data_IF_254010959307
#
_entry.id   IF_254010959307
#
_cell.length_a   1.000
_cell.length_b   1.000
_cell.length_c   1.000
_cell.angle_alpha   90.00
_cell.angle_beta   90.00
_cell.angle_gamma   90.00
#
_symmetry.space_group_name_H-M   'P 1'
#
loop_
_entity.id
_entity.type
_entity.pdbx_description
1 polymer ?
#
# COMPACT_ATOMS: atom_id res chain seq x y z
N UNK A 1 2.36 -15.16 -9.46
CA UNK A 1 3.31 -15.66 -9.11
C UNK A 1 3.16 -14.83 -7.60
N UNK A 2 2.83 -15.18 -6.49
CA UNK A 2 2.82 -15.05 -5.25
C UNK A 2 4.00 -14.66 -4.49
N UNK A 3 4.74 -12.77 -4.55
CA UNK A 3 5.93 -12.57 -4.17
C UNK A 3 6.30 -13.00 -2.83
N UNK A 4 7.22 -13.47 -2.18
CA UNK A 4 7.22 -13.65 -1.18
C UNK A 4 7.41 -12.59 0.01
N UNK A 5 6.94 -12.28 0.92
CA UNK A 5 6.49 -11.54 1.84
C UNK A 5 7.18 -12.04 3.67
N UNK A 6 8.05 -13.13 3.70
CA UNK A 6 8.48 -13.31 4.78
C UNK A 6 9.48 -12.76 5.55
N UNK A 7 10.38 -11.56 4.73
CA UNK A 7 11.04 -10.48 5.01
C UNK A 7 10.15 -9.46 5.45
N UNK A 8 8.72 -9.35 5.24
CA UNK A 8 7.99 -7.81 5.97
C UNK A 8 7.25 -8.07 7.22
N UNK A 9 8.58 -7.69 8.06
CA UNK A 9 8.35 -7.63 9.53
C UNK A 9 8.11 -6.09 9.94
N UNK A 10 7.85 -5.10 9.90
CA UNK A 10 7.35 -4.04 10.12
C UNK A 10 7.51 -3.23 8.56
N UNK A 11 6.83 -1.86 8.67
CA UNK A 11 6.69 -0.65 7.69
C UNK A 11 7.61 -0.40 6.67
N UNK A 12 9.01 -0.25 7.24
CA UNK A 12 10.28 -0.19 6.15
C UNK A 12 9.99 -1.36 5.57
N UNK A 13 10.19 -2.89 6.14
CA UNK A 13 10.21 -3.79 4.48
C UNK A 13 9.11 -3.90 4.06
N UNK A 14 7.68 -3.11 4.63
CA UNK A 14 6.61 -2.86 3.66
C UNK A 14 6.89 -1.96 2.45
N UNK A 15 7.60 -0.76 2.91
CA UNK A 15 7.79 -0.09 2.14
C UNK A 15 8.91 -0.27 0.86
N UNK A 16 9.96 -1.09 1.18
CA UNK A 16 10.90 -1.76 0.65
C UNK A 16 10.35 -2.57 -0.60
N UNK A 17 9.16 -3.54 0.35
CA UNK A 17 7.82 -4.54 -0.74
C UNK A 17 7.81 -4.07 -1.75
N UNK A 18 6.75 -2.68 -1.67
CA UNK A 18 5.76 -1.98 -2.54
C UNK A 18 7.04 -1.01 -3.16
N UNK A 19 8.19 -0.56 -2.89
CA UNK A 19 8.96 0.25 -4.36
C UNK A 19 9.19 -0.85 -4.88
N UNK A 20 9.98 -2.05 -4.63
CA UNK A 20 10.00 -3.15 -5.47
C UNK A 20 9.21 -3.59 -6.25
N UNK A 21 7.85 -3.52 -5.80
CA UNK A 21 6.64 -4.09 -6.78
C UNK A 21 6.20 -3.19 -8.02
N UNK A 22 6.65 -1.54 -7.34
CA UNK A 22 6.61 -0.80 -8.64
C UNK A 22 7.56 -0.67 -9.60
N UNK A 23 8.69 -0.68 -8.95
CA UNK A 23 9.70 -0.79 -10.13
C UNK A 23 9.63 -2.12 -11.35
N UNK A 24 9.32 -3.08 -10.60
CA UNK A 24 9.53 -4.49 -11.39
C UNK A 24 8.15 -4.43 -12.54
N UNK A 25 7.13 -3.73 -12.17
CA UNK A 25 5.75 -4.26 -12.70
C UNK A 25 5.47 -2.92 -13.48
N UNK A 26 5.98 -1.80 -13.14
CA UNK A 26 5.67 -0.55 -14.13
C UNK A 26 6.88 0.17 -14.17
N UNK A 27 7.79 -0.32 -14.68
CA UNK A 27 9.21 -0.17 -14.91
C UNK A 27 9.85 1.46 -14.50
N UNK A 28 9.08 1.84 -13.31
CA UNK A 28 9.46 3.09 -12.33
C UNK A 28 10.80 3.31 -12.47
N UNK A 29 11.55 4.03 -12.43
CA UNK A 29 12.81 4.62 -11.67
C UNK A 29 12.98 4.53 -9.88
N UNK A 30 13.95 3.61 -9.56
CA UNK A 30 13.52 3.31 -8.42
C UNK A 30 14.02 4.73 -7.37
N UNK A 31 14.52 5.39 -7.82
CA UNK A 31 15.48 6.97 -7.69
C UNK A 31 14.03 7.95 -7.10
N UNK A 32 13.07 7.65 -8.00
CA UNK A 32 11.74 9.09 -7.78
C UNK A 32 10.64 7.98 -6.97
N UNK A 33 11.12 6.85 -6.46
CA UNK A 33 10.38 6.03 -5.60
C UNK A 33 10.37 6.94 -4.17
N UNK A 34 10.86 8.25 -3.51
CA UNK A 34 10.77 8.42 -2.71
C UNK A 34 9.11 8.31 -1.29
N UNK A 35 9.32 8.71 -0.10
CA UNK A 35 8.11 8.58 0.39
C UNK A 35 7.39 9.74 0.02
N UNK A 36 7.64 10.29 -0.59
CA UNK A 36 6.60 12.43 -0.71
C UNK A 36 6.47 11.84 -1.91
N UNK A 37 7.22 10.63 -2.52
CA UNK A 37 6.20 10.97 -4.36
C UNK A 37 4.75 10.55 -4.39
N UNK A 38 4.35 11.48 -4.90
CA UNK A 38 2.70 11.15 -5.50
C UNK A 38 2.57 9.72 -6.66
N UNK A 39 1.83 9.05 -6.43
CA UNK A 39 2.04 7.92 -7.27
C UNK A 39 1.26 8.32 -8.49
N UNK A 40 0.71 9.44 -8.97
CA UNK A 40 0.46 9.45 -10.29
C UNK A 40 1.21 10.61 -10.85
N UNK A 41 1.71 11.87 -10.02
CA UNK A 41 2.64 12.49 -10.53
C UNK A 41 3.96 12.16 -10.67
N UNK A 42 4.41 11.74 -9.67
CA UNK A 42 5.91 11.84 -9.68
C UNK A 42 6.05 10.58 -10.01
N UNK A 43 5.70 9.04 -9.64
CA UNK A 43 5.07 7.86 -9.56
C UNK A 43 5.32 7.70 -11.22
N UNK A 44 4.34 8.44 -12.06
CA UNK A 44 3.45 8.42 -13.64
C UNK A 44 2.47 7.19 -13.54
N UNK A 45 2.59 6.75 -12.42
CA UNK A 45 1.18 5.66 -12.36
C UNK A 45 0.16 6.25 -12.73
N UNK A 46 -1.09 5.04 -13.60
CA UNK A 46 -2.06 5.70 -13.71
C UNK A 46 -3.44 4.85 -12.64
N UNK A 47 -4.59 5.18 -12.91
CA UNK A 47 -5.60 5.13 -11.75
C UNK A 47 -5.41 3.25 -11.59
N UNK A 48 -5.28 3.05 -13.05
CA UNK A 48 -5.37 1.36 -13.27
C UNK A 48 -4.36 0.62 -12.69
N UNK A 49 -3.12 1.45 -12.95
CA UNK A 49 -2.47 0.62 -12.15
C UNK A 49 -2.05 0.51 -10.76
N UNK A 50 -2.43 1.92 -10.39
CA UNK A 50 -2.68 2.12 -8.76
C UNK A 50 -3.50 0.79 -8.39
N UNK A 51 -4.58 0.36 -8.86
CA UNK A 51 -5.74 -0.42 -8.71
C UNK A 51 -5.32 -1.68 -8.58
N UNK A 52 -4.44 -2.05 -9.84
CA UNK A 52 -3.65 -3.29 -9.70
C UNK A 52 -2.46 -3.61 -8.66
N UNK A 53 -1.67 -2.66 -8.26
CA UNK A 53 -1.02 -2.35 -7.24
C UNK A 53 -1.57 -3.23 -5.91
N UNK A 54 -2.58 -2.24 -5.44
CA UNK A 54 -3.55 -2.91 -4.61
C UNK A 54 -4.07 -3.71 -4.20
N UNK A 55 -4.91 -4.31 -5.72
CA UNK A 55 -4.87 -5.97 -5.65
C UNK A 55 -3.37 -7.12 -5.67
N UNK A 56 -2.51 -6.80 -6.14
CA UNK A 56 -1.43 -7.41 -5.49
C UNK A 56 -0.91 -7.53 -4.38
N UNK A 57 -0.91 -6.27 -3.91
CA UNK A 57 -0.68 -6.19 -1.90
C UNK A 57 -1.76 -6.97 -1.25
N UNK A 58 -3.13 -6.87 -1.66
CA UNK A 58 -4.35 -7.35 -0.68
C UNK A 58 -3.90 -9.00 -1.08
N UNK A 59 -3.90 -9.62 -2.80
CA UNK A 59 -3.68 -10.94 -2.70
C UNK A 59 -2.10 -11.10 -1.65
N UNK A 60 -1.44 -10.22 -1.76
CA UNK A 60 -0.21 -10.84 -1.49
C UNK A 60 0.38 -10.46 0.24
N UNK A 61 -0.78 -9.90 1.10
CA UNK A 61 -1.00 -9.94 2.79
C UNK A 61 -2.21 -10.65 3.02
N UNK A 62 -3.08 -10.89 2.08
CA UNK A 62 -4.45 -11.49 2.74
C UNK A 62 -4.81 -10.63 3.16
N UNK A 63 -4.90 -9.09 2.92
CA UNK A 63 -6.01 -8.17 3.15
C UNK A 63 -6.83 -7.57 2.01
N UNK A 64 -7.99 -6.72 2.76
CA UNK A 64 -9.16 -6.02 1.46
C UNK A 64 -9.05 -4.87 1.40
N UNK A 65 -8.98 -4.03 0.55
CA UNK A 65 -8.71 -2.20 0.45
C UNK A 65 -10.31 -2.05 0.78
N UNK A 66 -10.64 -1.29 0.97
CA UNK A 66 -11.95 -0.50 1.52
C UNK A 66 -12.02 0.03 -0.15
N UNK A 67 -13.60 0.23 -0.68
CA UNK A 67 -13.87 1.15 -1.90
C UNK A 67 -13.31 2.23 -1.65
N UNK A 68 -12.97 3.29 -2.37
CA UNK A 68 -12.53 4.68 -2.06
C UNK A 68 -10.70 4.86 -1.60
N UNK A 69 -10.59 3.64 -1.35
CA UNK A 69 -8.83 3.82 -1.07
C UNK A 69 -7.85 4.76 -1.68
N UNK A 70 -7.93 5.18 -2.99
CA UNK A 70 -7.63 6.08 -4.02
C UNK A 70 -7.90 7.33 -3.69
N UNK A 71 -8.79 7.46 -2.69
CA UNK A 71 -9.49 9.15 -2.53
C UNK A 71 -8.99 9.28 -0.64
N UNK A 72 -8.25 8.28 -0.42
CA UNK A 72 -7.16 9.12 0.96
C UNK A 72 -6.12 8.57 0.95
N UNK A 73 -5.34 7.73 -0.10
CA UNK A 73 -4.38 7.64 -0.34
C UNK A 73 -3.19 8.25 -1.98
N UNK A 74 -2.25 9.52 -1.58
CA UNK A 74 -2.54 9.81 -2.90
C UNK A 74 -0.83 9.71 -2.63
N UNK A 75 -0.02 9.20 -2.02
CA UNK A 75 1.72 9.17 -1.57
C UNK A 75 2.02 7.68 -1.58
N UNK A 76 2.95 7.73 -1.76
CA UNK A 76 3.95 5.78 -1.85
C UNK A 76 4.11 5.35 -0.08
N UNK A 77 4.28 6.90 0.23
CA UNK A 77 4.45 6.61 1.81
C UNK A 77 3.37 6.24 2.70
N UNK A 78 1.83 6.94 1.91
CA UNK A 78 0.50 6.65 2.42
C UNK A 78 0.04 5.67 2.46
N UNK A 79 0.39 4.71 1.08
CA UNK A 79 -0.05 3.45 0.36
C UNK A 79 0.68 2.33 1.71
N UNK A 80 2.14 2.61 1.86
CA UNK A 80 2.99 1.94 2.81
C UNK A 80 2.39 1.47 4.36
N UNK A 81 2.18 2.93 4.65
CA UNK A 81 2.00 3.41 5.41
C UNK A 81 0.32 2.52 6.27
N UNK A 82 -0.76 2.68 5.20
CA UNK A 82 -1.72 1.65 4.86
C UNK A 82 -1.25 0.07 5.36
N UNK A 83 -0.90 -0.41 4.15
CA UNK A 83 -1.25 -1.44 4.15
C UNK A 83 -0.18 -2.21 5.38
N UNK A 84 0.20 -1.20 5.73
CA UNK A 84 1.50 -1.95 7.32
C UNK A 84 0.63 -2.18 8.23
N UNK A 85 -0.66 -1.27 8.29
CA UNK A 85 -0.95 -0.96 9.24
C UNK A 85 -2.15 -1.84 9.78
N UNK A 86 -2.86 -2.17 8.12
CA UNK A 86 -3.90 -3.31 7.75
C UNK A 86 -3.38 -4.64 8.23
N UNK A 87 -1.99 -5.09 8.46
CA UNK A 87 -1.84 -6.15 8.34
C UNK A 87 -0.79 -6.56 9.80
N UNK A 88 -1.00 -4.84 10.78
CA UNK A 88 -0.43 -5.12 12.02
C UNK A 88 0.69 -4.67 12.20
N UNK A 89 1.49 -4.18 11.65
CA UNK A 89 3.12 -3.93 11.15
C UNK A 89 3.10 -2.06 11.34
N UNK A 90 2.61 -1.83 11.66
CA UNK A 90 3.04 -0.13 12.32
C UNK A 90 1.66 0.66 12.52
N UNK A 91 1.57 1.64 13.28
CA UNK A 91 0.30 2.46 13.63
C UNK A 91 -0.39 3.02 12.90
N UNK A 92 -1.86 3.27 13.49
CA UNK A 92 -2.63 3.93 12.72
C UNK A 92 -2.11 4.88 12.36
N UNK A 93 -2.50 5.21 10.68
CA UNK A 93 -2.26 6.67 10.51
C UNK A 93 -2.82 7.91 10.70
N UNK A 94 -2.35 9.08 10.55
CA UNK A 94 -2.96 9.73 11.10
C UNK A 94 -3.99 10.59 10.12
N UNK A 95 -4.01 10.64 8.62
CA UNK A 95 -4.05 10.80 7.12
C UNK A 95 -5.90 9.98 7.47
N UNK A 96 -5.71 8.83 7.33
CA UNK A 96 -7.45 8.42 7.07
C UNK A 96 -7.87 8.62 8.16
N UNK A 97 -9.21 8.76 7.69
CA UNK A 97 -10.58 9.06 8.07
C UNK A 97 -11.14 8.48 8.96
N UNK A 98 -11.45 8.70 10.05
CA UNK A 98 -12.01 7.43 11.07
C UNK A 98 -13.38 6.28 10.59
N UNK A 99 -14.03 7.20 9.70
CA UNK A 99 -14.85 5.49 8.72
C UNK A 99 -14.38 4.97 7.76
N UNK A 100 -13.27 5.42 7.26
CA UNK A 100 -11.93 4.90 6.91
C UNK A 100 -11.51 3.50 7.01
N UNK A 101 -11.25 3.97 8.17
CA UNK A 101 -10.78 3.55 9.68
C UNK A 101 -11.72 1.82 9.94
N UNK A 102 -12.59 2.32 10.16
CA UNK A 102 -13.59 1.69 10.70
C UNK A 102 -14.21 0.43 9.71
N UNK A 103 -13.79 0.67 7.87
CA UNK A 103 -14.24 0.45 6.81
C UNK A 103 -13.10 -1.09 7.13
N UNK A 104 -12.08 -0.18 7.52
CA UNK A 104 -10.48 -1.57 7.17
C UNK A 104 -10.68 -2.03 8.08
N UNK A 105 -11.00 -1.52 9.46
CA UNK A 105 -11.42 -3.25 10.68
C UNK A 105 -11.78 -4.24 10.18
N UNK A 106 -13.46 -3.69 9.63
CA UNK A 106 -14.27 -4.70 9.27
C UNK A 106 -14.04 -5.24 8.15
N UNK A 107 -13.24 -5.15 7.21
CA UNK A 107 -12.66 -5.87 6.00
C UNK A 107 -11.75 -6.81 5.87
N UNK A 108 -10.92 -6.36 7.69
CA UNK A 108 -9.68 -7.05 7.75
C UNK A 108 -9.71 -7.66 9.64
N UNK A 109 -10.66 -8.26 9.92
CA UNK A 109 -10.95 -8.63 11.00
C UNK A 109 -10.40 -9.78 11.31
N UNK A 110 -9.87 -10.53 10.71
CA UNK A 110 -9.01 -11.66 10.75
C UNK A 110 -7.78 -11.25 10.41
N UNK A 111 -7.23 -10.14 10.29
CA UNK A 111 -5.36 -9.42 9.77
C UNK A 111 -4.40 -8.80 10.65
N UNK A 112 -5.26 -8.87 12.14
CA UNK A 112 -4.17 -8.13 13.09
C UNK A 112 -4.61 -8.93 14.51
#
# INVERSE_FOLDING_TARGET
>A
MQRPIDDVKNWMHMFRWIVKLIRDDHTVDEAILTRSAVLESDCGLTIEQVEGLLDTIADSFELRFPRGTLDEVVKLEELCMLAAWMRGLYKRPEFISSDFEIRCRGLNAACG
#
